data_IF_462671283777
#
_entry.id   IF_462671283777
#
_cell.length_a   1.000
_cell.length_b   1.000
_cell.length_c   1.000
_cell.angle_alpha   90.00
_cell.angle_beta   90.00
_cell.angle_gamma   90.00
#
_symmetry.space_group_name_H-M   'P 1'
#
loop_
_entity.id
_entity.type
_entity.pdbx_description
1 polymer ?
#
# COMPACT_ATOMS: atom_id res chain seq x y z
N UNK A 1 -16.47 -0.59 4.28
CA UNK A 1 -15.33 -0.92 3.17
C UNK A 1 -15.24 -2.72 3.69
N UNK A 2 -16.24 -3.14 4.47
CA UNK A 2 -15.53 -4.64 4.78
C UNK A 2 -16.39 -5.75 3.88
N UNK A 3 -16.89 -5.30 2.82
CA UNK A 3 -18.18 -5.92 1.98
C UNK A 3 -17.22 -6.81 0.87
N UNK A 4 -16.01 -6.15 0.08
CA UNK A 4 -15.42 -7.25 -0.84
C UNK A 4 -14.90 -8.08 -0.66
N UNK A 5 -14.50 -8.26 0.34
CA UNK A 5 -13.60 -9.53 0.78
C UNK A 5 -14.55 -10.86 0.95
N UNK A 6 -15.97 -10.79 1.77
CA UNK A 6 -16.09 -11.72 1.66
C UNK A 6 -16.92 -12.08 0.47
N UNK A 7 -16.89 -11.67 -0.54
CA UNK A 7 -17.56 -12.17 -1.89
C UNK A 7 -16.65 -13.12 -2.44
N UNK A 8 -15.58 -12.89 -2.32
CA UNK A 8 -14.63 -13.88 -3.07
C UNK A 8 -14.26 -15.09 -2.13
N UNK A 9 -14.28 -15.66 -1.13
CA UNK A 9 -14.45 -16.66 -0.11
C UNK A 9 -12.72 -17.53 -0.69
N UNK A 10 -11.87 -16.31 -0.22
CA UNK A 10 -10.42 -16.98 -0.75
C UNK A 10 -9.75 -18.06 0.03
N UNK A 11 -9.44 -19.14 -0.78
CA UNK A 11 -8.49 -20.19 -0.07
C UNK A 11 -7.65 -20.10 1.67
N UNK A 12 -7.41 -20.89 2.05
CA UNK A 12 -7.02 -20.81 3.23
C UNK A 12 -5.66 -21.69 3.25
N UNK A 13 -4.48 -21.42 3.53
CA UNK A 13 -3.94 -20.11 4.09
C UNK A 13 -4.34 -18.61 3.19
N UNK A 14 -4.51 -17.42 4.00
CA UNK A 14 -4.20 -15.70 3.16
C UNK A 14 -2.94 -15.97 3.42
N UNK A 15 -2.55 -15.07 2.08
CA UNK A 15 -1.28 -13.98 1.87
C UNK A 15 -1.70 -12.85 2.15
N UNK A 16 -1.27 -12.15 3.08
CA UNK A 16 -1.91 -10.39 2.70
C UNK A 16 -1.29 -9.47 1.73
N UNK A 17 -1.43 -8.95 0.79
CA UNK A 17 -0.78 -7.73 0.64
C UNK A 17 -0.85 -6.23 0.31
N UNK A 18 -0.12 -5.37 0.78
CA UNK A 18 -0.22 -4.31 0.57
C UNK A 18 0.99 -3.30 -0.29
N UNK A 19 0.09 -2.49 -0.72
CA UNK A 19 0.90 -1.47 -1.52
C UNK A 19 0.65 -0.01 -1.20
N UNK A 20 1.62 0.40 -1.10
CA UNK A 20 2.32 1.63 -1.36
C UNK A 20 1.71 1.86 0.52
N UNK A 21 0.61 3.22 0.29
CA UNK A 21 -0.03 4.01 1.80
C UNK A 21 -0.68 2.84 2.37
N UNK A 22 -1.04 1.15 1.65
CA UNK A 22 -2.05 0.63 2.31
C UNK A 22 -0.92 -0.10 3.22
N UNK A 23 0.00 -0.29 2.97
CA UNK A 23 1.49 -1.19 3.92
C UNK A 23 0.53 -1.44 5.51
N UNK A 24 0.94 0.10 6.17
CA UNK A 24 0.48 0.27 7.68
C UNK A 24 -0.88 -0.47 8.26
N UNK A 25 -1.82 -0.90 6.71
CA UNK A 25 -3.19 -0.90 7.39
C UNK A 25 -3.16 -2.73 7.53
N UNK A 26 -1.77 -3.38 7.03
CA UNK A 26 -2.31 -5.00 6.58
C UNK A 26 -2.11 -5.25 8.56
N UNK A 27 -1.55 -4.73 9.29
CA UNK A 27 -1.75 -5.83 10.17
C UNK A 27 -3.53 -5.86 11.16
N UNK A 28 -4.20 -4.72 10.84
CA UNK A 28 -5.44 -4.29 11.45
C UNK A 28 -6.11 -5.48 10.28
N UNK A 29 -6.21 -5.33 9.02
CA UNK A 29 -6.51 -6.46 8.15
C UNK A 29 -6.51 -7.56 8.65
N UNK A 30 -5.32 -8.63 9.09
CA UNK A 30 -4.82 -9.39 9.36
C UNK A 30 -5.57 -9.96 10.78
N UNK A 31 -5.48 -8.80 11.53
CA UNK A 31 -6.62 -9.13 12.40
C UNK A 31 -8.00 -9.30 12.83
N UNK A 32 -8.55 -8.55 11.66
CA UNK A 32 -10.08 -8.58 11.58
C UNK A 32 -10.18 -10.20 10.61
N UNK A 33 -9.18 -10.63 9.76
CA UNK A 33 -9.42 -11.67 9.27
C UNK A 33 -9.26 -13.03 10.17
N UNK A 34 -8.17 -12.85 11.30
CA UNK A 34 -8.31 -13.85 12.23
C UNK A 34 -9.50 -13.96 13.01
N UNK A 35 -9.89 -13.02 13.30
CA UNK A 35 -11.56 -13.15 14.26
C UNK A 35 -12.60 -13.79 13.36
N UNK A 36 -12.32 -13.46 12.03
CA UNK A 36 -13.34 -14.23 11.32
C UNK A 36 -12.86 -15.89 10.84
N UNK A 37 -11.94 -16.21 11.71
CA UNK A 37 -11.58 -17.60 11.80
C UNK A 37 -10.55 -18.20 10.71
N UNK A 38 -9.85 -17.12 9.97
CA UNK A 38 -9.31 -17.50 8.46
C UNK A 38 -7.59 -17.27 9.17
N UNK A 39 -6.96 -18.47 8.58
CA UNK A 39 -5.56 -18.15 8.69
C UNK A 39 -4.66 -17.44 7.74
N UNK A 40 -3.63 -16.50 8.93
CA UNK A 40 -2.21 -15.68 8.11
C UNK A 40 -1.05 -16.26 7.98
N UNK A 41 -1.31 -16.83 6.45
CA UNK A 41 0.26 -17.50 5.86
C UNK A 41 1.54 -16.56 6.32
N UNK A 42 0.75 -14.99 5.90
CA UNK A 42 2.23 -13.99 5.89
C UNK A 42 1.53 -12.80 5.10
N UNK A 43 2.46 -12.01 4.96
CA UNK A 43 2.42 -10.17 4.59
C UNK A 43 3.25 -10.19 3.29
N UNK A 44 3.38 -9.48 2.08
CA UNK A 44 3.80 -8.92 1.23
C UNK A 44 3.52 -7.82 1.55
N UNK A 45 4.79 -6.69 1.05
CA UNK A 45 4.56 -5.37 1.27
C UNK A 45 5.29 -5.12 -0.02
N UNK A 46 4.57 -4.37 -1.43
CA UNK A 46 4.98 -3.88 -2.55
C UNK A 46 5.19 -2.29 -2.64
N UNK A 47 6.67 -1.83 -2.71
CA UNK A 47 6.88 -0.57 -2.66
C UNK A 47 6.38 0.33 -1.13
N UNK A 48 5.96 -0.21 -0.45
CA UNK A 48 5.11 -0.10 0.43
C UNK A 48 5.41 1.06 1.99
N UNK A 49 4.71 1.26 2.83
CA UNK A 49 5.38 2.06 4.00
C UNK A 49 5.13 0.94 5.07
N UNK A 50 6.23 0.72 5.87
CA UNK A 50 5.54 -0.72 6.66
C UNK A 50 4.97 0.23 8.43
N UNK A 51 4.53 -0.83 8.45
CA UNK A 51 4.07 -0.64 9.99
C UNK A 51 5.27 -0.27 10.93
N UNK A 52 4.82 0.79 12.13
CA UNK A 52 5.80 1.21 13.15
C UNK A 52 4.91 0.71 14.18
N UNK A 53 5.48 0.54 15.44
CA UNK A 53 5.21 0.91 16.93
C UNK A 53 4.76 1.86 17.09
N UNK A 54 3.49 2.15 18.00
CA UNK A 54 3.05 3.15 18.59
C UNK A 54 1.91 3.68 17.60
N UNK A 55 0.98 4.81 18.09
CA UNK A 55 0.66 6.12 17.05
C UNK A 55 1.23 6.34 16.06
N UNK A 56 1.35 6.54 15.10
CA UNK A 56 1.03 6.96 14.09
C UNK A 56 0.34 7.11 12.59
N UNK A 57 0.57 8.32 12.04
CA UNK A 57 -0.07 8.94 10.71
C UNK A 57 0.52 8.61 9.44
N UNK A 58 0.03 8.33 8.83
CA UNK A 58 0.73 8.85 6.76
C UNK A 58 1.97 9.56 6.90
N UNK A 59 1.42 10.76 7.35
CA UNK A 59 2.11 11.90 7.42
C UNK A 59 3.81 11.84 8.16
N UNK A 60 3.38 10.92 9.66
CA UNK A 60 4.39 10.61 10.22
C UNK A 60 5.39 9.92 9.19
N UNK A 61 4.98 8.62 8.46
CA UNK A 61 5.62 7.95 8.35
C UNK A 61 6.06 8.25 6.52
N UNK A 62 5.81 9.40 6.28
CA UNK A 62 6.27 10.05 5.07
C UNK A 62 7.52 10.73 5.80
N UNK A 63 7.28 11.35 6.56
CA UNK A 63 8.34 12.70 7.30
C UNK A 63 9.44 11.12 7.61
N UNK A 64 9.23 10.07 8.09
CA UNK A 64 10.33 9.20 8.59
C UNK A 64 11.07 8.49 7.31
N UNK A 65 10.35 9.23 5.95
CA UNK A 65 11.00 8.42 4.72
C UNK A 65 11.84 9.17 4.03
N UNK A 66 11.26 10.47 4.05
CA UNK A 66 11.05 11.50 2.83
C UNK A 66 11.07 13.03 3.54
N UNK A 67 11.15 13.65 4.83
CA UNK A 67 11.20 14.84 4.91
C UNK A 67 10.68 15.78 4.64
N UNK A 68 11.69 16.48 3.12
CA UNK A 68 10.94 17.41 2.32
C UNK A 68 9.68 16.91 1.68
N UNK A 69 9.48 15.84 1.21
CA UNK A 69 8.41 15.56 0.49
C UNK A 69 7.46 15.73 1.37
N UNK A 70 7.43 15.33 2.56
CA UNK A 70 6.06 15.36 3.88
C UNK A 70 5.88 17.11 4.18
N UNK A 71 7.18 18.16 4.41
CA UNK A 71 6.96 19.34 4.55
C UNK A 71 6.27 19.86 3.21
N UNK A 72 6.21 19.28 1.81
CA UNK A 72 5.48 19.49 0.63
C UNK A 72 4.16 19.48 0.87
N UNK A 73 3.92 17.56 1.11
CA UNK A 73 2.67 17.89 1.51
C UNK A 73 1.90 18.37 2.78
N UNK A 74 2.43 18.68 3.61
CA UNK A 74 1.84 19.12 4.74
C UNK A 74 1.11 20.72 3.77
N UNK A 75 2.15 21.49 3.53
CA UNK A 75 1.53 22.64 2.90
C UNK A 75 0.64 22.79 2.32
N UNK A 76 0.84 21.59 0.89
CA UNK A 76 -0.52 21.63 0.05
C UNK A 76 -1.87 20.86 0.44
N UNK A 77 -1.75 20.45 1.92
CA UNK A 77 -2.76 19.88 2.52
C UNK A 77 -3.39 20.65 3.35
N UNK A 78 -2.98 22.42 3.88
CA UNK A 78 -2.87 23.05 4.51
C UNK A 78 -4.16 24.21 3.44
N UNK A 79 -3.67 24.05 2.49
CA UNK A 79 -4.49 25.02 1.19
C UNK A 79 -5.87 24.40 1.38
N UNK A 80 -6.67 25.40 1.31
CA UNK A 80 -7.86 24.96 1.35
C UNK A 80 -8.17 24.20 0.00
N UNK A 81 -9.05 23.34 0.07
CA UNK A 81 -9.16 22.11 -0.64
C UNK A 81 -8.15 21.10 -1.24
N UNK A 82 -7.08 21.76 -0.25
CA UNK A 82 -5.36 20.55 -0.97
C UNK A 82 -5.67 19.07 -1.00
N UNK A 83 -5.54 18.46 -1.54
CA UNK A 83 -5.25 17.25 -1.56
C UNK A 83 -3.38 16.57 -2.02
N UNK A 84 -3.51 15.35 -1.58
CA UNK A 84 -1.97 14.89 -1.35
C UNK A 84 -1.83 13.18 -2.00
N UNK A 85 -1.39 12.76 -2.88
CA UNK A 85 -0.42 13.66 -3.80
C UNK A 85 -1.26 14.65 -4.43
N UNK A 86 -0.38 15.28 -4.94
CA UNK A 86 -1.85 16.33 -6.19
C UNK A 86 -1.00 15.70 -7.08
N UNK A 87 -2.13 14.95 -7.84
CA UNK A 87 -1.96 14.27 -9.37
C UNK A 87 -1.50 15.70 -10.07
N UNK A 88 0.00 15.53 -10.35
CA UNK A 88 0.96 16.03 -11.32
C UNK A 88 0.05 16.22 -12.58
N UNK A 89 -0.35 17.29 -13.27
CA UNK A 89 -1.20 17.35 -14.20
C UNK A 89 -1.19 16.50 -15.09
N UNK A 90 -2.00 15.33 -14.97
CA UNK A 90 -1.58 13.84 -15.67
C UNK A 90 -3.12 14.17 -17.24
N UNK A 91 -3.49 15.55 -16.97
CA UNK A 91 -4.33 16.17 -18.16
C UNK A 91 -3.23 16.71 -18.91
N UNK A 92 -2.65 15.83 -19.96
CA UNK A 92 -2.67 16.48 -21.50
C UNK A 92 -3.92 15.16 -21.84
N UNK A 93 -4.69 15.28 -22.27
CA UNK A 93 -5.67 14.70 -23.42
C UNK A 93 -4.91 14.03 -24.02
N UNK A 94 -5.19 12.92 -24.48
CA UNK A 94 -4.36 12.09 -25.65
C UNK A 94 -5.27 12.93 -26.64
N UNK A 95 -5.03 14.10 -27.90
CA UNK A 95 -5.51 14.44 -28.36
C UNK A 95 -6.22 13.56 -29.64
N UNK A 96 -7.73 13.29 -29.20
CA UNK A 96 -8.21 12.23 -29.46
C UNK A 96 -9.58 11.42 -28.87
N UNK A 97 -9.51 11.18 -27.13
CA UNK A 97 -10.40 10.52 -26.69
C UNK A 97 -11.81 11.00 -26.46
N UNK A 98 -13.62 11.17 -27.56
CA UNK A 98 -13.83 11.39 -26.86
C UNK A 98 -14.79 11.12 -26.09
N UNK A 99 -15.41 11.32 -25.01
CA UNK A 99 -15.83 10.65 -23.84
C UNK A 99 -17.38 9.91 -24.15
N UNK A 100 -16.94 8.32 -24.66
CA UNK A 100 -17.80 7.27 -24.61
C UNK A 100 -18.11 6.82 -23.39
N UNK A 101 -19.17 7.09 -23.06
CA UNK A 101 -20.08 5.94 -21.86
C UNK A 101 -19.94 4.74 -22.03
N UNK A 102 -19.16 3.85 -21.19
CA UNK A 102 -18.62 2.91 -21.56
C UNK A 102 -19.52 2.25 -20.59
N UNK A 103 -20.39 0.85 -21.09
CA UNK A 103 -21.34 -0.08 -20.33
C UNK A 103 -20.45 -0.71 -19.47
N UNK A 104 -20.89 -0.89 -17.66
CA UNK A 104 -20.92 -1.70 -17.20
C UNK A 104 -21.01 -3.37 -17.61
N UNK A 105 -19.48 -4.00 -18.29
CA UNK A 105 -20.01 -5.23 -18.46
C UNK A 105 -18.49 -5.60 -18.09
N UNK A 106 -18.27 -6.83 -17.32
CA UNK A 106 -16.95 -7.62 -17.15
C UNK A 106 -15.84 -6.74 -17.21
N UNK A 107 -15.39 -6.10 -16.01
CA UNK A 107 -13.49 -5.90 -16.57
C UNK A 107 -12.96 -7.40 -15.84
N UNK A 108 -12.13 -7.47 -17.10
CA UNK A 108 -10.61 -8.53 -16.78
C UNK A 108 -10.19 -7.89 -15.77
N UNK A 109 -9.24 -8.54 -15.09
CA UNK A 109 -7.73 -8.04 -14.79
C UNK A 109 -7.34 -7.13 -14.91
N UNK A 110 -7.17 -5.94 -14.30
CA UNK A 110 -6.86 -4.70 -14.79
C UNK A 110 -5.26 -5.12 -14.11
N UNK A 111 -4.62 -5.24 -15.31
CA UNK A 111 -3.11 -5.39 -15.21
C UNK A 111 -2.22 -3.86 -14.69
N UNK A 112 -1.95 -3.79 -13.48
CA UNK A 112 -1.62 -3.29 -12.41
C UNK A 112 -1.79 -2.62 -11.21
N UNK A 113 -0.79 -2.78 -10.06
CA UNK A 113 -1.25 -2.43 -9.05
C UNK A 113 -2.56 -1.08 -8.66
N UNK A 114 -3.92 -0.53 -7.98
CA UNK A 114 -3.98 0.60 -7.79
C UNK A 114 -2.89 1.64 -7.57
N UNK A 115 -3.06 2.66 -8.22
CA UNK A 115 -2.36 3.73 -7.97
C UNK A 115 -2.80 4.69 -6.88
N UNK A 116 -1.78 5.31 -6.20
CA UNK A 116 -2.14 6.28 -4.78
C UNK A 116 -3.43 7.39 -5.39
N UNK A 117 -4.53 7.15 -5.24
CA UNK A 117 -5.35 8.78 -5.15
C UNK A 117 -5.55 9.43 -4.31
N UNK A 118 -5.48 10.75 -4.57
CA UNK A 118 -5.63 11.72 -4.16
C UNK A 118 -6.48 11.49 -2.84
N UNK A 119 -5.58 12.34 -1.67
CA UNK A 119 -6.54 12.61 -0.16
C UNK A 119 -6.66 13.75 0.68
N UNK A 120 -7.37 14.33 1.41
CA UNK A 120 -7.30 15.16 1.94
C UNK A 120 -6.39 14.97 3.17
N UNK A 121 -6.36 16.34 3.81
CA UNK A 121 -5.90 16.50 5.03
C UNK A 121 -5.93 15.18 6.16
N UNK A 122 -7.58 15.29 6.52
CA UNK A 122 -7.79 14.29 7.13
C UNK A 122 -7.39 12.89 6.88
N UNK A 123 -7.27 12.38 6.34
CA UNK A 123 -6.52 11.15 5.84
C UNK A 123 -4.96 11.02 5.82
N UNK A 124 -4.73 12.10 5.61
CA UNK A 124 -3.04 11.66 5.99
C UNK A 124 -2.54 12.02 6.99
N UNK A 125 -3.63 12.87 8.14
CA UNK A 125 -3.67 13.12 9.57
C UNK A 125 -4.22 11.80 10.53
N UNK A 126 -4.77 11.33 9.75
CA UNK A 126 -5.56 10.45 10.69
C UNK A 126 -4.48 9.24 11.50
N UNK A 127 -4.96 8.59 12.63
CA UNK A 127 -4.00 7.98 13.44
C UNK A 127 -3.93 6.58 13.00
N UNK A 128 -3.07 5.87 12.38
CA UNK A 128 -3.33 4.51 11.79
C UNK A 128 -3.48 3.73 13.20
N UNK A 129 -4.43 2.21 12.73
CA UNK A 129 -4.88 1.85 13.58
C UNK A 129 -3.53 0.60 14.26
N UNK A 130 -3.79 0.94 15.20
CA UNK A 130 -1.39 0.30 15.99
C UNK A 130 -1.22 -1.16 15.93
N UNK A 131 -0.41 -1.05 15.29
CA UNK A 131 0.22 -2.65 15.01
C UNK A 131 0.33 -3.32 16.49
N UNK A 132 -0.22 -3.97 17.51
CA UNK A 132 0.28 -3.98 18.72
C UNK A 132 0.41 -5.62 18.23
N UNK A 133 1.34 -6.11 18.66
CA UNK A 133 2.22 -7.77 18.67
C UNK A 133 2.57 -7.95 17.43
N UNK A 134 2.56 -6.98 16.74
CA UNK A 134 3.46 -7.28 15.17
C UNK A 134 4.44 -7.46 14.99
N UNK A 135 5.35 -8.08 13.72
CA UNK A 135 4.69 -8.90 12.80
C UNK A 135 4.41 -10.06 13.81
N UNK A 136 3.08 -11.19 13.72
CA UNK A 136 2.39 -12.35 13.96
C UNK A 136 2.77 -13.20 12.77
N UNK A 137 2.61 -13.07 11.55
CA UNK A 137 3.04 -14.06 10.83
C UNK A 137 4.56 -13.36 9.91
N UNK A 138 5.04 -14.64 9.15
CA UNK A 138 6.00 -14.26 7.96
C UNK A 138 6.07 -12.79 7.45
N UNK A 139 6.85 -12.04 6.74
CA UNK A 139 6.75 -10.83 6.12
C UNK A 139 7.75 -10.77 4.77
N UNK A 140 7.79 -10.39 3.73
CA UNK A 140 8.08 -10.33 2.63
C UNK A 140 7.94 -8.82 1.95
N UNK A 141 9.32 -8.37 1.19
CA UNK A 141 9.10 -7.21 0.50
C UNK A 141 9.03 -7.29 -0.89
N UNK A 142 8.58 -6.55 -1.85
CA UNK A 142 9.12 -5.97 -3.13
C UNK A 142 9.29 -5.01 -3.31
N UNK A 143 10.43 -5.00 -4.03
CA UNK A 143 10.78 -3.66 -4.36
C UNK A 143 11.08 -3.27 -6.32
N UNK A 144 9.73 -2.75 -6.76
CA UNK A 144 9.68 -2.33 -8.05
C UNK A 144 10.77 -1.29 -9.02
N UNK A 145 11.59 -0.41 -7.54
CA UNK A 145 12.39 0.51 -8.39
C UNK A 145 11.10 1.55 -8.74
N UNK A 146 9.95 1.33 -8.99
CA UNK A 146 8.90 2.71 -9.50
C UNK A 146 8.71 3.79 -8.14
N UNK A 147 8.56 4.70 -8.46
CA UNK A 147 7.87 5.48 -7.29
C UNK A 147 6.57 5.39 -6.55
N UNK A 148 6.66 5.43 -5.40
CA UNK A 148 5.07 4.88 -4.93
C UNK A 148 4.48 6.14 -4.02
N UNK A 149 3.24 6.69 -4.88
CA UNK A 149 3.63 8.33 -4.34
C UNK A 149 2.78 7.83 -3.06
N UNK A 150 3.16 9.67 -2.45
CA UNK A 150 2.87 9.50 -0.58
C UNK A 150 3.79 8.27 0.32
N UNK A 151 4.72 7.19 -0.18
CA UNK A 151 5.64 6.83 0.78
C UNK A 151 6.70 7.19 0.64
N UNK A 152 7.31 8.75 0.26
CA UNK A 152 8.18 9.04 0.18
C UNK A 152 9.37 7.83 -0.75
N UNK A 153 10.52 7.42 -0.18
CA UNK A 153 11.54 7.05 -0.62
C UNK A 153 11.14 5.47 -0.75
N UNK A 154 11.02 4.73 -1.50
CA UNK A 154 10.70 3.60 -1.40
C UNK A 154 11.95 2.65 -0.93
N UNK A 155 13.27 3.17 -1.29
CA UNK A 155 14.43 1.76 -1.04
C UNK A 155 14.83 2.55 0.32
N UNK A 156 14.20 3.44 1.21
CA UNK A 156 13.79 3.68 2.47
C UNK A 156 13.11 2.41 2.88
N UNK A 157 12.54 2.38 2.33
CA UNK A 157 11.20 0.97 2.42
C UNK A 157 11.81 -0.35 2.94
N UNK A 158 12.37 -0.99 1.69
CA UNK A 158 13.15 -1.83 1.25
C UNK A 158 14.21 -2.27 2.11
N UNK A 159 15.35 -0.61 2.31
CA UNK A 159 16.50 -0.98 3.79
C UNK A 159 15.91 -1.62 4.81
N UNK A 160 14.75 -1.01 5.18
CA UNK A 160 14.19 -1.16 6.72
C UNK A 160 13.27 -2.23 6.67
N UNK A 161 13.05 -3.34 5.71
CA UNK A 161 12.55 -4.57 5.47
C UNK A 161 13.80 -5.29 5.78
N UNK A 162 15.22 -5.24 5.01
CA UNK A 162 16.12 -5.96 5.06
C UNK A 162 16.64 -5.93 6.72
N UNK A 163 17.12 -4.77 7.58
CA UNK A 163 17.09 -4.48 8.60
C UNK A 163 15.93 -5.60 9.54
N UNK A 164 14.76 -5.82 9.01
CA UNK A 164 13.89 -6.63 10.28
C UNK A 164 14.45 -7.96 10.12
N UNK A 165 15.52 -8.62 8.75
CA UNK A 165 15.68 -9.77 8.10
C UNK A 165 14.83 -10.62 7.76
N UNK A 166 13.70 -9.26 7.03
CA UNK A 166 12.35 -9.55 5.75
C UNK A 166 13.36 -10.20 4.36
N UNK A 167 12.69 -11.07 3.47
CA UNK A 167 13.15 -11.46 2.24
C UNK A 167 12.62 -10.17 1.41
N UNK A 168 13.45 -9.26 0.36
CA UNK A 168 13.04 -8.47 -0.47
C UNK A 168 13.47 -9.16 -1.72
N UNK A 169 12.40 -9.05 -2.28
CA UNK A 169 12.45 -9.26 -4.18
C UNK A 169 12.45 -8.09 -4.68
N UNK A 170 14.09 -8.17 -5.27
CA UNK A 170 14.03 -6.61 -6.41
C UNK A 170 13.46 -7.32 -7.81
N UNK A 171 11.77 -6.84 -8.07
CA UNK A 171 11.58 -7.28 -9.20
C UNK A 171 10.49 -5.61 -9.91
N UNK A 172 10.78 -5.29 -10.81
CA UNK A 172 9.81 -3.99 -12.06
C UNK A 172 8.35 -4.73 -11.94
N UNK A 173 7.77 -6.22 -12.49
CA UNK A 173 6.79 -6.28 -12.25
C UNK A 173 6.14 -6.67 -10.63
N UNK A 174 5.60 -6.01 -10.61
CA UNK A 174 4.69 -6.19 -9.44
C UNK A 174 4.16 -7.44 -8.78
N UNK A 175 3.15 -7.86 -9.68
CA UNK A 175 2.77 -8.75 -9.86
C UNK A 175 3.74 -10.52 -10.02
N UNK A 176 4.70 -9.89 -10.14
CA UNK A 176 6.05 -11.40 -10.36
C UNK A 176 6.63 -11.36 -9.17
N UNK A 177 7.13 -9.38 -9.15
CA UNK A 177 7.55 -10.16 -7.68
C UNK A 177 6.40 -10.19 -6.24
N UNK A 178 5.47 -10.18 -6.03
CA UNK A 178 4.42 -10.89 -5.27
C UNK A 178 4.73 -12.32 -5.44
N UNK A 179 4.17 -12.87 -6.53
CA UNK A 179 4.73 -14.39 -6.72
C UNK A 179 6.15 -14.82 -6.68
N UNK A 180 7.38 -14.49 -6.84
CA UNK A 180 8.39 -14.93 -6.44
C UNK A 180 8.84 -15.16 -4.74
N UNK A 181 8.03 -13.33 -4.29
CA UNK A 181 7.63 -13.17 -2.86
C UNK A 181 7.01 -14.67 -2.09
N UNK A 182 6.32 -15.36 -2.29
CA UNK A 182 5.46 -16.56 -2.05
C UNK A 182 6.33 -17.42 -1.68
N UNK A 183 7.30 -17.79 -1.83
CA UNK A 183 8.28 -19.15 -1.90
C UNK A 183 9.11 -18.73 -0.65
N UNK A 184 9.01 -17.25 -0.10
CA UNK A 184 9.62 -17.40 1.10
C UNK A 184 8.71 -16.89 2.35
N UNK A 185 7.32 -17.46 1.83
CA UNK A 185 6.26 -17.56 3.23
C UNK A 185 5.99 -18.75 3.62
N UNK A 186 5.77 -19.56 4.64
CA UNK A 186 5.23 -20.52 4.76
C UNK A 186 3.91 -20.76 3.98
N UNK A 187 3.94 -22.34 3.33
CA UNK A 187 2.84 -22.98 2.87
C UNK A 187 1.27 -23.26 4.20
#
# INVERSE_FOLDING_TARGET
MAQHLQLAAPADPLVVVGHGSAGPLLPALARTQRAGGRHIAGYVFVDATLPRPGPTSHLDLLKAAAPDEERLAHEHLHAPGGVWPALADSEKPFPGESRGTVPHTAQGPAQGLPQARPRDHQFWSETLPPAIDWPDAPCAYVHTGQPAPGCGDVDFWARSARSRGWPVTEEPDPLQGVRASLDHLPG
#
